data_IF_890423606604
#
_entry.id   IF_890423606604
#
_cell.length_a   1.000
_cell.length_b   1.000
_cell.length_c   1.000
_cell.angle_alpha   90.00
_cell.angle_beta   90.00
_cell.angle_gamma   90.00
#
_symmetry.space_group_name_H-M   'P 1'
#
loop_
_entity.id
_entity.type
_entity.pdbx_description
1 polymer ?
#
# COMPACT_ATOMS: atom_id res chain seq x y z
N UNK A 1 -26.61 13.97 -7.42
CA UNK A 1 -24.94 13.23 -6.41
C UNK A 1 -23.97 13.90 -6.43
N UNK A 2 -23.92 14.09 -4.62
CA UNK A 2 -23.18 14.45 -4.19
C UNK A 2 -21.39 14.08 -4.03
N UNK A 3 -20.90 15.25 -4.16
CA UNK A 3 -19.46 15.47 -3.52
C UNK A 3 -19.11 14.88 -1.96
N UNK A 4 -18.74 13.65 -1.91
CA UNK A 4 -18.66 13.25 -0.46
C UNK A 4 -18.37 14.53 0.04
N UNK A 5 -19.17 14.84 1.26
CA UNK A 5 -18.25 15.97 2.00
C UNK A 5 -17.23 14.94 3.39
N UNK A 6 -16.18 16.07 3.53
CA UNK A 6 -14.87 15.77 4.24
C UNK A 6 -14.54 14.16 4.49
N UNK A 7 -13.75 14.33 3.16
CA UNK A 7 -12.42 13.36 3.40
C UNK A 7 -11.55 13.87 4.26
N UNK A 8 -11.70 13.51 5.48
CA UNK A 8 -10.88 13.47 6.88
C UNK A 8 -9.59 12.50 7.35
N UNK A 9 -8.60 12.59 5.99
CA UNK A 9 -7.65 12.08 6.75
C UNK A 9 -7.21 12.63 8.11
N UNK A 10 -6.81 11.01 8.34
CA UNK A 10 -6.22 11.12 9.96
C UNK A 10 -4.54 10.50 9.46
N UNK A 11 -3.85 11.08 10.22
CA UNK A 11 -2.35 10.45 10.09
C UNK A 11 -2.15 9.94 11.48
N UNK A 12 -0.99 9.22 11.81
CA UNK A 12 -0.22 8.57 13.21
C UNK A 12 -1.32 8.31 14.32
N UNK A 13 -2.06 7.35 13.81
CA UNK A 13 -2.77 6.43 14.65
C UNK A 13 -1.96 5.24 14.79
N UNK A 14 -1.73 4.85 16.23
CA UNK A 14 -1.15 3.79 15.99
C UNK A 14 -1.61 3.08 17.56
N UNK A 15 -1.58 1.69 17.70
CA UNK A 15 -2.64 0.61 18.18
C UNK A 15 -1.26 -0.47 19.44
N UNK A 16 -1.33 -0.14 20.58
CA UNK A 16 -0.61 -1.27 20.82
C UNK A 16 -1.04 -2.66 21.44
N UNK A 17 -2.38 -3.41 21.19
CA UNK A 17 -2.61 -4.38 20.70
C UNK A 17 -3.92 -4.66 19.82
N UNK A 18 -4.35 -5.58 19.60
CA UNK A 18 -5.52 -6.09 18.34
C UNK A 18 -6.60 -5.28 18.83
N UNK A 19 -7.31 -5.36 20.28
CA UNK A 19 -8.15 -5.22 20.25
C UNK A 19 -8.49 -3.48 20.82
N UNK A 20 -7.08 -2.47 20.52
CA UNK A 20 -7.51 -1.46 20.38
C UNK A 20 -7.66 -1.45 19.11
N UNK A 21 -6.73 -1.58 18.06
CA UNK A 21 -6.91 -1.78 16.66
C UNK A 21 -8.37 -1.90 15.99
N UNK A 22 -9.10 -3.46 16.56
CA UNK A 22 -10.58 -3.94 16.54
C UNK A 22 -11.36 -2.66 16.67
N UNK A 23 -11.45 -2.23 18.18
CA UNK A 23 -12.09 -0.69 18.47
C UNK A 23 -12.72 0.26 18.07
N UNK A 24 -10.91 0.84 17.12
CA UNK A 24 -10.70 2.16 16.56
C UNK A 24 -11.67 1.48 15.15
N UNK A 25 -11.42 0.54 14.62
CA UNK A 25 -11.76 0.23 13.23
C UNK A 25 -13.08 0.31 12.98
N UNK A 26 -14.03 -0.40 14.28
CA UNK A 26 -15.49 -0.54 13.84
C UNK A 26 -16.08 0.81 14.81
N UNK A 27 -15.44 1.72 15.54
CA UNK A 27 -15.81 2.85 15.86
C UNK A 27 -15.51 3.96 14.84
N UNK A 28 -14.67 4.14 13.94
CA UNK A 28 -14.79 5.13 13.12
C UNK A 28 -15.36 4.91 11.69
N UNK A 29 -14.67 3.45 11.25
CA UNK A 29 -15.40 3.13 10.11
C UNK A 29 -14.94 3.60 8.71
N UNK A 30 -13.30 3.41 8.85
CA UNK A 30 -13.10 4.26 7.86
C UNK A 30 -13.17 3.29 6.26
N UNK A 31 -13.15 4.89 5.30
CA UNK A 31 -13.47 3.98 3.88
C UNK A 31 -11.97 3.70 3.44
N UNK A 32 -10.89 4.33 3.72
CA UNK A 32 -9.23 3.66 3.33
C UNK A 32 -8.60 3.89 4.46
N UNK A 33 -7.77 2.73 4.34
CA UNK A 33 -6.29 2.28 5.50
C UNK A 33 -5.33 2.34 4.78
N UNK A 34 -4.29 2.97 5.16
CA UNK A 34 -3.14 3.20 4.97
C UNK A 34 -2.03 2.68 5.70
N UNK A 35 -1.23 1.77 5.87
CA UNK A 35 -0.40 1.80 6.74
C UNK A 35 1.32 1.88 6.50
N UNK A 36 1.36 2.61 7.45
CA UNK A 36 2.68 3.41 7.59
C UNK A 36 4.08 2.72 7.74
N UNK A 37 5.18 3.59 8.50
CA UNK A 37 6.39 3.05 8.39
C UNK A 37 6.31 2.27 10.44
N UNK A 38 7.20 1.87 10.99
CA UNK A 38 7.49 1.30 11.95
C UNK A 38 8.42 2.66 12.43
N UNK A 39 8.39 3.95 13.55
CA UNK A 39 8.62 4.91 14.05
C UNK A 39 9.28 4.77 15.46
N UNK A 40 10.27 5.59 15.87
CA UNK A 40 11.14 5.92 16.89
C UNK A 40 10.59 5.98 17.92
N UNK A 41 9.25 6.35 17.83
CA UNK A 41 7.82 6.93 19.32
C UNK A 41 6.87 6.26 18.49
N UNK A 42 5.63 5.97 19.17
CA UNK A 42 4.29 5.94 19.30
C UNK A 42 3.92 6.99 18.48
N UNK A 43 3.58 6.82 16.71
CA UNK A 43 3.25 7.95 15.96
C UNK A 43 1.57 8.26 16.98
N UNK A 44 1.00 8.32 17.60
CA UNK A 44 -0.32 8.74 18.65
C UNK A 44 0.31 10.00 19.05
N UNK A 45 1.90 9.92 19.59
CA UNK A 45 2.01 10.79 20.37
C UNK A 45 3.47 11.98 19.84
N UNK A 46 3.44 11.84 18.23
CA UNK A 46 4.60 12.50 17.69
C UNK A 46 4.45 14.01 18.11
N UNK A 47 3.15 14.47 18.25
CA UNK A 47 2.92 16.03 18.68
C UNK A 47 4.31 16.17 20.13
N UNK A 48 3.97 15.21 20.74
CA UNK A 48 4.83 14.98 22.32
C UNK A 48 6.19 15.07 22.15
N UNK A 49 6.94 14.77 20.99
CA UNK A 49 8.22 14.88 20.45
C UNK A 49 9.01 15.75 20.07
N UNK A 50 10.56 16.27 20.35
CA UNK A 50 10.66 17.11 20.03
C UNK A 50 10.92 17.01 18.43
N UNK A 51 10.47 18.27 17.67
CA UNK A 51 10.56 18.75 16.67
C UNK A 51 12.18 18.15 15.81
N UNK A 52 11.97 17.54 14.48
CA UNK A 52 12.90 16.77 14.04
C UNK A 52 13.41 15.53 14.42
N UNK A 53 12.99 15.11 15.60
CA UNK A 53 13.61 13.40 16.65
C UNK A 53 12.86 12.71 16.44
N UNK A 54 11.37 12.66 15.87
CA UNK A 54 10.60 11.74 15.49
C UNK A 54 10.35 11.71 13.72
N UNK A 55 11.10 10.18 13.87
CA UNK A 55 11.79 8.95 12.48
C UNK A 55 11.20 7.68 12.15
N UNK A 56 10.84 7.42 10.82
CA UNK A 56 10.89 6.67 10.31
C UNK A 56 12.22 5.59 10.96
N UNK A 57 11.64 4.11 11.11
CA UNK A 57 13.21 3.16 11.55
C UNK A 57 12.79 2.29 10.28
N UNK A 58 11.61 1.63 10.05
CA UNK A 58 11.61 0.25 9.02
C UNK A 58 10.39 0.48 8.53
N UNK A 59 10.32 0.32 7.14
CA UNK A 59 8.83 -0.09 6.13
C UNK A 59 9.55 -0.98 5.60
N UNK A 60 8.08 -1.55 4.94
CA UNK A 60 8.10 -2.47 3.93
C UNK A 60 8.94 -2.27 2.73
N UNK A 61 9.28 -2.53 1.87
CA UNK A 61 9.53 -2.45 0.64
C UNK A 61 7.84 -2.52 -0.29
N UNK A 62 7.83 -1.72 -1.03
CA UNK A 62 6.62 -1.87 -1.90
C UNK A 62 6.37 -1.04 -3.56
N UNK A 63 6.00 -2.32 -4.05
CA UNK A 63 5.98 -1.99 -4.94
C UNK A 63 4.51 -1.54 -5.65
N UNK A 64 3.95 -0.12 -5.93
CA UNK A 64 2.51 -0.42 -6.70
C UNK A 64 2.59 0.00 -8.51
N UNK A 65 2.58 -1.18 -8.70
CA UNK A 65 2.05 -1.25 -10.47
C UNK A 65 0.30 -1.26 -10.63
N UNK A 66 0.36 0.20 -11.63
CA UNK A 66 -0.53 0.98 -11.87
C UNK A 66 -1.02 0.39 -13.05
N UNK A 67 -2.04 -0.69 -14.23
CA UNK A 67 -2.60 -0.34 -14.73
C UNK A 67 -2.85 0.77 -16.24
N UNK A 68 -2.99 2.09 -15.02
CA UNK A 68 -2.55 3.52 -16.00
C UNK A 68 -1.09 3.78 -16.72
N UNK A 69 -0.16 3.66 -15.76
CA UNK A 69 1.20 3.15 -16.33
C UNK A 69 1.30 2.68 -17.53
N UNK A 70 0.39 2.17 -18.17
CA UNK A 70 0.54 1.23 -19.22
C UNK A 70 -0.03 1.53 -20.63
N UNK A 71 -1.30 2.80 -20.54
CA UNK A 71 -2.21 3.67 -20.86
C UNK A 71 -1.82 3.87 -22.70
N UNK A 72 -0.68 3.93 -22.96
CA UNK A 72 0.19 4.49 -24.16
C UNK A 72 0.58 3.21 -24.99
N UNK A 73 0.37 1.76 -24.63
CA UNK A 73 0.63 0.69 -24.81
C UNK A 73 -0.67 -0.15 -25.01
N UNK A 74 -1.88 0.17 -24.65
CA UNK A 74 -3.12 -0.46 -24.51
C UNK A 74 -3.70 0.46 -25.60
N UNK A 75 -4.32 -0.76 -26.60
CA UNK A 75 -5.35 -0.80 -28.03
C UNK A 75 -6.60 -1.32 -27.63
N UNK A 76 -6.87 -2.02 -26.67
CA UNK A 76 -8.01 -3.34 -26.60
C UNK A 76 -9.49 -2.25 -25.77
N UNK A 77 -9.22 -1.24 -24.85
CA UNK A 77 -9.78 -0.99 -23.49
C UNK A 77 -9.20 0.69 -23.66
N UNK A 78 -10.50 1.41 -22.95
CA UNK A 78 -10.32 3.19 -22.56
C UNK A 78 -9.38 2.78 -21.58
N UNK A 79 -8.97 4.17 -21.08
CA UNK A 79 -7.40 4.69 -19.58
C UNK A 79 -8.34 3.86 -18.40
N UNK A 80 -9.62 3.81 -18.11
CA UNK A 80 -10.32 3.25 -17.31
C UNK A 80 -10.69 1.64 -16.76
N UNK A 81 -10.67 1.61 -18.38
CA UNK A 81 -10.88 -0.15 -18.48
C UNK A 81 -10.10 -1.07 -18.09
N UNK A 82 -10.02 -2.43 -18.30
CA UNK A 82 -9.23 -3.75 -17.96
C UNK A 82 -10.44 -4.73 -18.57
N UNK A 83 -9.79 -4.92 -19.69
CA UNK A 83 -9.85 -6.14 -20.48
C UNK A 83 -8.79 -7.36 -19.78
N UNK A 84 -8.77 -9.13 -20.24
CA UNK A 84 -8.39 -9.91 -19.97
C UNK A 84 -6.80 -9.85 -20.55
N UNK A 85 -6.87 -9.38 -21.60
CA UNK A 85 -5.73 -8.85 -22.37
C UNK A 85 -5.07 -8.04 -21.99
N UNK A 86 -5.29 -7.21 -21.13
CA UNK A 86 -4.45 -6.46 -20.59
C UNK A 86 -3.53 -6.57 -19.55
N UNK A 87 -5.09 -7.52 -18.55
CA UNK A 87 -4.07 -7.86 -17.09
C UNK A 87 -2.92 -8.55 -17.59
N UNK A 88 -2.27 -9.56 -18.79
CA UNK A 88 -1.20 -10.09 -19.30
C UNK A 88 -0.07 -9.32 -18.64
N UNK A 89 -0.17 -8.00 -19.20
CA UNK A 89 0.61 -6.74 -18.76
C UNK A 89 1.07 -6.98 -17.30
N UNK A 90 0.08 -6.92 -16.33
CA UNK A 90 0.46 -6.98 -14.66
C UNK A 90 0.74 -8.38 -14.67
N UNK A 91 0.38 -9.66 -14.92
CA UNK A 91 1.13 -10.66 -14.76
C UNK A 91 2.62 -10.78 -14.97
N UNK A 92 2.89 -10.45 -16.15
CA UNK A 92 4.42 -10.22 -16.99
C UNK A 92 5.26 -9.26 -15.61
N UNK A 93 4.57 -8.22 -15.23
CA UNK A 93 5.42 -7.24 -14.33
C UNK A 93 5.23 -8.21 -12.80
N UNK A 94 4.41 -8.66 -12.65
CA UNK A 94 4.34 -9.91 -11.36
C UNK A 94 5.57 -10.88 -11.75
N UNK A 95 5.61 -11.35 -12.62
CA UNK A 95 6.68 -12.72 -12.94
C UNK A 95 8.06 -12.08 -13.15
N UNK A 96 8.24 -10.69 -13.37
CA UNK A 96 9.79 -10.58 -13.66
C UNK A 96 9.86 -9.95 -11.65
N UNK A 97 9.16 -8.96 -11.09
CA UNK A 97 9.49 -8.93 -10.35
C UNK A 97 9.88 -10.08 -9.09
N UNK A 98 8.74 -10.52 -8.65
CA UNK A 98 9.17 -11.98 -8.41
C UNK A 98 10.31 -12.44 -8.68
N UNK A 99 10.68 -13.08 -10.02
CA UNK A 99 11.75 -13.88 -9.79
C UNK A 99 13.28 -12.63 -9.74
N UNK A 100 13.18 -11.25 -10.05
CA UNK A 100 14.17 -10.77 -9.36
C UNK A 100 14.27 -10.24 -7.89
N UNK A 101 13.34 -10.39 -7.14
CA UNK A 101 13.28 -10.51 -5.91
C UNK A 101 13.85 -12.00 -4.92
N UNK A 102 13.05 -13.12 -5.72
CA UNK A 102 13.67 -14.37 -5.45
C UNK A 102 15.08 -14.78 -5.68
N UNK A 103 15.76 -14.00 -7.04
CA UNK A 103 16.68 -14.18 -7.17
C UNK A 103 18.11 -13.72 -5.81
N UNK A 104 17.51 -12.62 -5.07
CA UNK A 104 18.23 -11.83 -4.11
C UNK A 104 18.36 -12.72 -2.71
N UNK A 105 17.23 -13.16 -2.22
CA UNK A 105 17.35 -13.96 -0.87
C UNK A 105 16.50 -14.86 -0.94
N UNK A 106 16.96 -15.94 -0.36
CA UNK A 106 16.08 -17.05 0.15
C UNK A 106 15.10 -16.90 1.23
N UNK A 107 15.34 -16.00 2.27
CA UNK A 107 14.62 -15.49 3.48
C UNK A 107 13.50 -14.55 3.34
N UNK A 108 12.94 -13.79 2.18
CA UNK A 108 12.13 -12.50 2.21
C UNK A 108 10.93 -13.58 2.10
N UNK A 109 9.72 -12.33 2.74
CA UNK A 109 8.44 -13.35 2.66
C UNK A 109 7.87 -11.92 1.80
N UNK A 110 6.94 -12.51 1.13
CA UNK A 110 6.53 -11.84 -0.07
C UNK A 110 4.62 -11.83 0.18
N UNK A 111 4.33 -10.89 0.17
CA UNK A 111 2.47 -10.33 0.32
C UNK A 111 2.13 -10.09 -0.98
N UNK A 112 1.20 -10.37 -1.65
CA UNK A 112 0.72 -9.24 -3.14
C UNK A 112 -1.09 -9.30 -3.03
N UNK A 113 -1.39 -8.26 -3.00
CA UNK A 113 -2.67 -7.23 -2.40
C UNK A 113 -3.20 -6.51 -3.99
N UNK A 114 -4.36 -7.11 -4.32
CA UNK A 114 -4.83 -6.27 -5.60
C UNK A 114 -5.99 -5.23 -5.22
N UNK A 115 -5.64 -4.38 -6.03
CA UNK A 115 -6.67 -3.42 -6.10
C UNK A 115 -7.33 -2.75 -7.07
N UNK A 116 -8.75 -2.55 -6.82
CA UNK A 116 -9.80 -2.46 -7.88
C UNK A 116 -10.78 -1.34 -7.33
N UNK A 117 -10.20 0.04 -8.35
CA UNK A 117 -11.47 1.24 -7.88
C UNK A 117 -12.53 1.57 -9.33
N UNK A 118 -13.17 2.24 -9.55
CA UNK A 118 -14.12 2.72 -10.81
C UNK A 118 -13.02 3.48 -11.24
N UNK A 119 -12.11 4.05 -10.67
CA UNK A 119 -11.18 4.86 -11.46
C UNK A 119 -9.38 4.58 -11.92
N UNK A 120 -9.02 3.11 -11.11
CA UNK A 120 -7.96 2.90 -10.53
C UNK A 120 -7.92 1.41 -10.97
N UNK A 121 -6.67 0.39 -10.91
CA UNK A 121 -6.40 -0.40 -11.11
C UNK A 121 -4.86 -0.99 -10.37
N UNK A 122 -4.50 -0.92 -9.50
CA UNK A 122 -3.02 -1.45 -8.98
C UNK A 122 -2.99 -2.73 -7.97
N UNK A 123 -2.08 -3.02 -8.62
CA UNK A 123 -1.43 -4.57 -8.09
C UNK A 123 -0.49 -4.25 -7.00
N UNK A 124 -0.50 -4.55 -5.88
CA UNK A 124 0.15 -4.08 -4.64
C UNK A 124 1.15 -5.08 -4.50
N UNK A 125 2.84 -4.83 -4.53
CA UNK A 125 3.40 -6.46 -3.44
C UNK A 125 4.07 -5.99 -2.50
N UNK A 126 3.82 -6.24 -1.50
CA UNK A 126 4.43 -6.06 -0.34
C UNK A 126 5.88 -7.19 0.31
N UNK A 127 6.87 -6.45 0.29
CA UNK A 127 8.17 -7.50 0.33
C UNK A 127 8.14 -7.62 2.49
N UNK A 128 7.89 -8.53 2.89
CA UNK A 128 7.79 -8.57 4.44
C UNK A 128 9.44 -9.23 4.71
N UNK A 129 10.43 -8.74 4.20
CA UNK A 129 11.37 -8.51 4.87
C UNK A 129 12.21 -7.23 5.75
N UNK A 130 12.67 -7.33 6.59
CA UNK A 130 13.49 -6.07 7.66
C UNK A 130 14.59 -5.73 6.25
N UNK A 131 14.31 -5.05 5.62
CA UNK A 131 15.51 -4.49 4.68
C UNK A 131 16.24 -3.85 5.40
N UNK A 132 17.60 -3.50 6.13
CA UNK A 132 18.00 -3.21 6.49
C UNK A 132 18.57 -3.78 7.65
N UNK A 133 19.12 -4.51 7.52
CA UNK A 133 20.85 -4.66 8.60
C UNK A 133 21.99 -4.98 7.24
#
# INVERSE_FOLDING_TARGET
HGTREDDIYVRYQSFSTQSKLEKAMQKRNPYKIDIGAVYCHWPNQHNTVKSGSFQALEKELVFDIDMTDYNDVRSCCTAEDICPNYWTLMTIALCILDRALRGESKEKKYMYGYTHTHTHTAFRMLTFSRFLR
#
